data_IF_474155855159
#
_entry.id   IF_474155855159
#
_cell.length_a   1.000
_cell.length_b   1.000
_cell.length_c   1.000
_cell.angle_alpha   90.00
_cell.angle_beta   90.00
_cell.angle_gamma   90.00
#
_symmetry.space_group_name_H-M   'P 1'
#
loop_
_entity.id
_entity.type
_entity.pdbx_description
1 polymer ?
#
# COMPACT_ATOMS: atom_id res chain seq x y z
N UNK A 1 -33.93 8.99 -0.36
CA UNK A 1 -32.21 9.27 0.14
C UNK A 1 -31.54 8.48 -0.95
N UNK A 2 -31.94 6.87 -1.27
CA UNK A 2 -30.95 6.45 -1.70
C UNK A 2 -31.15 6.32 -3.73
N UNK A 3 -32.08 6.97 -4.13
CA UNK A 3 -32.67 7.14 -5.30
C UNK A 3 -31.66 8.35 -5.76
N UNK A 4 -31.74 9.54 -4.76
CA UNK A 4 -30.77 10.49 -5.24
C UNK A 4 -29.69 10.78 -5.21
N UNK A 5 -29.32 9.92 -4.28
CA UNK A 5 -27.13 9.34 -4.33
C UNK A 5 -27.05 8.35 -5.44
N UNK A 6 -28.03 7.29 -5.67
CA UNK A 6 -27.43 6.69 -6.99
C UNK A 6 -27.60 7.47 -8.42
N UNK A 7 -28.45 8.42 -8.74
CA UNK A 7 -28.57 9.54 -9.39
C UNK A 7 -27.35 10.27 -9.62
N UNK A 8 -27.21 10.85 -8.74
CA UNK A 8 -25.56 11.70 -8.23
C UNK A 8 -24.28 10.69 -8.74
N UNK A 9 -24.27 9.89 -8.08
CA UNK A 9 -23.24 8.80 -8.78
C UNK A 9 -23.23 8.07 -10.19
N UNK A 10 -24.42 8.11 -10.76
CA UNK A 10 -24.64 7.89 -12.17
C UNK A 10 -23.69 8.99 -12.66
N UNK A 11 -24.85 10.16 -12.46
CA UNK A 11 -23.98 11.60 -13.47
C UNK A 11 -22.42 11.87 -12.96
N UNK A 12 -21.97 11.49 -12.07
CA UNK A 12 -20.62 11.52 -11.17
C UNK A 12 -19.82 10.94 -12.23
N UNK A 13 -19.76 9.44 -12.50
CA UNK A 13 -19.24 8.74 -13.19
C UNK A 13 -19.18 8.90 -14.84
N UNK A 14 -20.58 9.26 -14.96
CA UNK A 14 -20.40 9.73 -16.64
C UNK A 14 -19.61 11.15 -16.77
N UNK A 15 -19.56 11.92 -15.82
CA UNK A 15 -19.10 12.99 -16.26
C UNK A 15 -17.28 12.43 -16.21
N UNK A 16 -16.76 11.78 -15.46
CA UNK A 16 -15.08 11.48 -15.05
C UNK A 16 -14.89 10.22 -15.86
N UNK A 17 -15.58 9.86 -17.01
CA UNK A 17 -15.90 8.80 -18.09
C UNK A 17 -15.57 9.73 -19.71
N UNK A 18 -16.57 11.04 -19.35
CA UNK A 18 -16.43 11.81 -20.73
C UNK A 18 -15.05 12.69 -20.44
N UNK A 19 -14.99 12.90 -19.45
CA UNK A 19 -13.62 13.80 -19.34
C UNK A 19 -12.59 12.82 -19.40
N UNK A 20 -12.13 11.97 -19.02
CA UNK A 20 -11.15 10.75 -18.70
C UNK A 20 -10.96 10.61 -20.89
N UNK A 21 -12.59 10.68 -21.23
CA UNK A 21 -11.88 10.26 -22.28
C UNK A 21 -11.59 11.31 -23.65
N UNK A 22 -11.86 12.93 -23.38
CA UNK A 22 -11.46 14.18 -23.59
C UNK A 22 -9.95 14.21 -23.56
N UNK A 23 -9.71 13.75 -22.12
CA UNK A 23 -8.02 14.07 -22.35
C UNK A 23 -6.87 12.90 -22.92
N UNK A 24 -7.64 11.71 -23.07
CA UNK A 24 -7.12 10.89 -24.01
C UNK A 24 -7.02 11.29 -25.38
N UNK A 25 -8.42 11.40 -26.14
CA UNK A 25 -8.52 12.34 -27.34
C UNK A 25 -7.29 13.11 -27.32
N UNK A 26 -7.24 14.35 -26.98
CA UNK A 26 -6.41 15.97 -26.55
C UNK A 26 -5.18 14.87 -26.62
N UNK A 27 -4.80 14.32 -26.08
CA UNK A 27 -3.29 13.89 -25.50
C UNK A 27 -2.96 12.63 -26.84
N UNK A 28 -3.66 12.21 -27.75
CA UNK A 28 -3.45 11.47 -28.98
C UNK A 28 -2.97 12.20 -30.09
N UNK A 29 -4.06 13.45 -29.94
CA UNK A 29 -4.24 14.57 -31.35
C UNK A 29 -2.87 15.22 -31.27
N UNK A 30 -2.59 15.99 -30.08
CA UNK A 30 -1.35 16.59 -29.35
C UNK A 30 0.16 16.16 -29.54
N UNK A 31 -0.04 14.83 -29.35
CA UNK A 31 0.90 14.03 -28.45
C UNK A 31 2.20 13.82 -29.68
N UNK A 32 2.28 14.36 -30.68
CA UNK A 32 3.65 14.18 -31.79
C UNK A 32 4.38 15.07 -31.68
N UNK A 33 3.76 16.49 -31.03
CA UNK A 33 4.63 17.72 -30.90
C UNK A 33 5.59 18.00 -29.63
N UNK A 34 4.96 16.71 -28.53
CA UNK A 34 5.71 16.92 -27.47
C UNK A 34 6.92 17.43 -26.90
N UNK A 35 8.03 16.76 -27.95
CA UNK A 35 9.50 16.60 -27.80
C UNK A 35 10.54 17.86 -28.05
N UNK A 36 9.11 19.25 -28.76
CA UNK A 36 9.90 20.44 -29.19
C UNK A 36 9.74 21.58 -28.56
N UNK A 37 8.39 21.98 -27.86
CA UNK A 37 7.24 22.95 -27.71
C UNK A 37 7.22 22.99 -26.06
N UNK A 38 7.84 23.68 -25.69
CA UNK A 38 7.71 23.56 -23.51
C UNK A 38 6.52 24.31 -23.46
N UNK A 39 5.57 24.48 -24.42
CA UNK A 39 3.78 24.98 -24.29
C UNK A 39 3.26 24.47 -24.15
N UNK A 40 3.42 23.65 -25.12
CA UNK A 40 2.40 22.40 -25.02
C UNK A 40 2.42 21.32 -24.25
N UNK A 41 3.74 20.96 -24.32
CA UNK A 41 4.25 19.66 -22.97
C UNK A 41 3.79 20.45 -21.75
N UNK A 42 3.84 22.17 -21.12
CA UNK A 42 3.04 22.79 -19.84
C UNK A 42 1.76 21.97 -20.09
N UNK A 43 1.22 22.76 -21.15
CA UNK A 43 -0.36 22.69 -20.94
C UNK A 43 -1.08 21.20 -21.30
N UNK A 44 -0.13 20.04 -21.68
CA UNK A 44 -0.48 18.86 -21.15
C UNK A 44 -0.53 18.26 -20.39
N UNK A 45 0.99 18.46 -20.19
CA UNK A 45 1.32 17.71 -18.74
C UNK A 45 0.83 17.87 -17.20
N UNK A 46 0.75 19.45 -17.00
CA UNK A 46 0.16 19.89 -16.17
C UNK A 46 -0.98 19.60 -15.22
N UNK A 47 -1.93 19.49 -16.35
CA UNK A 47 -3.17 18.76 -15.91
C UNK A 47 -3.56 17.95 -15.57
N UNK A 48 -2.59 16.99 -16.53
CA UNK A 48 -2.63 15.19 -15.66
C UNK A 48 -1.39 14.94 -14.66
N UNK A 49 -0.83 15.71 -14.33
CA UNK A 49 -0.39 15.80 -12.59
C UNK A 49 -1.34 16.38 -11.86
N UNK A 50 -1.84 17.44 -11.89
CA UNK A 50 -3.05 18.54 -11.22
C UNK A 50 -4.06 16.55 -11.11
N UNK A 51 -4.57 16.46 -11.82
CA UNK A 51 -5.36 14.96 -11.78
C UNK A 51 -4.75 14.14 -10.97
N UNK A 52 -3.70 13.64 -11.23
CA UNK A 52 -3.01 12.43 -10.41
C UNK A 52 -2.53 12.89 -9.45
N UNK A 53 -2.41 13.92 -8.90
CA UNK A 53 -2.06 14.38 -7.58
C UNK A 53 -3.49 14.64 -6.78
N UNK A 54 -4.49 15.09 -7.18
CA UNK A 54 -5.39 15.02 -6.79
C UNK A 54 -6.32 13.84 -6.07
N UNK A 55 -6.32 13.15 -7.26
CA UNK A 55 -6.27 11.48 -6.76
C UNK A 55 -5.70 10.65 -6.10
N UNK A 56 -4.20 10.74 -6.31
CA UNK A 56 -3.63 10.35 -5.03
C UNK A 56 -3.91 10.98 -3.57
N UNK A 57 -3.95 12.06 -3.10
CA UNK A 57 -4.01 12.79 -1.88
C UNK A 57 -5.74 11.98 -1.61
N UNK A 58 -6.72 11.74 -2.73
CA UNK A 58 -7.97 11.45 -2.11
C UNK A 58 -7.69 10.38 -1.84
N UNK A 59 -6.90 8.85 -2.97
CA UNK A 59 -6.93 7.85 -2.24
C UNK A 59 -5.97 7.70 -1.14
N UNK A 60 -5.04 8.46 -0.48
CA UNK A 60 -4.48 9.10 0.81
C UNK A 60 -5.48 8.68 1.41
N UNK A 61 -6.31 10.04 1.51
CA UNK A 61 -7.09 10.17 2.16
C UNK A 61 -7.98 9.37 2.75
N UNK A 62 -8.79 8.24 1.80
CA UNK A 62 -9.56 7.38 2.10
C UNK A 62 -8.75 6.24 2.69
N UNK A 63 -7.62 5.96 2.37
CA UNK A 63 -6.61 4.72 2.89
C UNK A 63 -6.48 5.03 4.58
N UNK A 64 -6.86 6.08 4.69
CA UNK A 64 -6.27 6.31 6.35
C UNK A 64 -7.67 6.66 7.26
N UNK A 65 -8.66 7.47 6.06
CA UNK A 65 -9.55 7.95 7.25
C UNK A 65 -10.98 6.94 7.39
N UNK A 66 -10.87 5.85 6.07
CA UNK A 66 -11.87 4.60 6.44
C UNK A 66 -11.59 3.62 7.60
N UNK A 67 -10.55 3.00 6.99
CA UNK A 67 -10.38 2.26 8.79
C UNK A 67 -9.96 2.99 9.98
N UNK A 68 -9.74 3.82 10.01
CA UNK A 68 -10.03 4.73 11.47
C UNK A 68 -11.30 5.14 11.64
N UNK A 69 -12.21 5.42 10.70
CA UNK A 69 -13.83 5.57 10.85
C UNK A 69 -14.25 4.38 10.80
N UNK A 70 -13.92 3.32 10.46
CA UNK A 70 -14.62 1.77 11.11
C UNK A 70 -14.02 1.57 12.94
N UNK A 71 -12.94 1.52 12.33
CA UNK A 71 -12.02 1.39 13.94
C UNK A 71 -12.94 1.72 15.24
N UNK A 72 -13.26 3.25 14.89
CA UNK A 72 -14.01 4.14 16.03
C UNK A 72 -15.16 3.68 16.00
N UNK A 73 -16.24 3.25 14.86
CA UNK A 73 -17.38 2.65 14.87
C UNK A 73 -17.40 1.39 15.78
N UNK A 74 -16.48 0.55 15.56
CA UNK A 74 -16.38 -0.98 16.00
C UNK A 74 -15.79 -1.12 16.70
N UNK A 75 -15.37 -0.71 18.18
CA UNK A 75 -14.01 -1.07 19.05
C UNK A 75 -13.64 -2.06 19.23
N UNK A 76 -14.93 -2.65 19.09
CA UNK A 76 -14.59 -4.47 19.62
C UNK A 76 -13.02 -4.88 18.54
N UNK A 77 -13.14 -4.74 17.26
CA UNK A 77 -12.50 -4.93 16.27
C UNK A 77 -11.40 -4.40 16.04
N UNK A 78 -11.45 -2.88 16.68
CA UNK A 78 -10.60 -2.32 16.87
C UNK A 78 -9.09 -2.50 17.95
N UNK A 79 -9.68 -3.25 18.76
CA UNK A 79 -8.67 -4.16 20.17
C UNK A 79 -8.32 -5.31 18.98
N UNK A 80 -8.95 -5.81 18.27
CA UNK A 80 -8.48 -7.14 17.67
C UNK A 80 -6.86 -6.76 16.26
N UNK A 81 -7.39 -5.59 15.89
CA UNK A 81 -6.54 -4.73 15.18
C UNK A 81 -4.95 -4.31 15.61
N UNK A 82 -5.59 -3.44 16.63
CA UNK A 82 -4.07 -2.89 17.83
C UNK A 82 -3.52 -4.45 18.64
N UNK A 83 -4.12 -5.66 18.60
CA UNK A 83 -2.91 -6.94 19.26
C UNK A 83 -2.45 -7.31 17.84
N UNK A 84 -3.03 -7.26 16.95
CA UNK A 84 -2.08 -7.54 15.49
C UNK A 84 -1.27 -7.28 15.18
N UNK A 85 -1.26 -5.47 15.18
CA UNK A 85 -0.05 -4.57 15.04
C UNK A 85 1.22 -5.11 16.08
N UNK A 86 0.33 -4.67 17.45
CA UNK A 86 0.93 -5.26 18.77
C UNK A 86 2.52 -6.39 18.64
N UNK A 87 1.56 -7.62 18.12
CA UNK A 87 2.25 -8.35 17.73
C UNK A 87 3.20 -8.70 17.07
N UNK A 88 2.65 -7.54 15.48
CA UNK A 88 3.56 -7.74 14.57
C UNK A 88 4.91 -6.46 14.97
N UNK A 89 4.92 -5.86 15.61
CA UNK A 89 5.61 -5.19 16.52
C UNK A 89 6.87 -5.64 17.59
N UNK A 90 6.27 -6.46 18.15
CA UNK A 90 6.97 -7.72 18.73
C UNK A 90 7.81 -8.46 18.24
N UNK A 91 7.27 -9.00 17.03
CA UNK A 91 8.01 -10.09 15.73
C UNK A 91 9.19 -9.42 15.33
N UNK A 92 8.55 -7.98 15.07
CA UNK A 92 9.89 -6.92 14.78
C UNK A 92 10.90 -6.56 15.57
N UNK A 93 11.09 -6.60 17.18
CA UNK A 93 12.00 -5.86 17.95
C UNK A 93 12.76 -7.25 18.19
N UNK A 94 12.20 -8.31 18.11
CA UNK A 94 12.77 -9.76 18.09
C UNK A 94 13.42 -10.10 16.83
N UNK A 95 13.45 -9.81 15.61
CA UNK A 95 14.00 -9.80 14.94
C UNK A 95 15.34 -8.87 14.79
N UNK A 96 15.20 -7.63 15.22
CA UNK A 96 16.29 -6.20 15.06
C UNK A 96 16.98 -6.99 16.05
N UNK A 97 16.74 -7.19 17.29
CA UNK A 97 17.93 -8.06 18.47
C UNK A 97 18.28 -8.93 17.91
N UNK A 98 18.00 -10.11 17.05
CA UNK A 98 18.80 -11.07 16.36
C UNK A 98 19.72 -10.40 15.00
N UNK A 99 19.05 -9.35 14.39
CA UNK A 99 19.87 -8.82 13.07
C UNK A 99 21.09 -8.43 13.63
N UNK A 100 22.14 -8.42 12.99
CA UNK A 100 23.42 -7.93 12.95
C UNK A 100 23.71 -6.84 12.12
N UNK A 101 24.14 -6.20 12.21
CA UNK A 101 24.69 -4.91 10.83
C UNK A 101 26.15 -4.99 10.42
N UNK A 102 26.26 -6.42 10.04
CA UNK A 102 27.49 -6.66 9.32
C UNK A 102 27.72 -6.52 7.74
N UNK A 103 29.11 -5.82 7.69
CA UNK A 103 29.35 -4.81 6.31
C UNK A 103 30.21 -5.38 5.46
N UNK A 104 30.81 -6.80 6.37
CA UNK A 104 32.36 -7.17 6.12
C UNK A 104 32.14 -8.45 4.87
N UNK A 105 30.85 -8.49 4.26
CA UNK A 105 30.86 -9.58 2.55
C UNK A 105 31.32 -8.32 1.74
N UNK A 106 32.24 -8.51 1.12
CA UNK A 106 32.45 -7.91 -0.15
C UNK A 106 31.66 -7.27 -1.06
N UNK A 107 30.67 -7.85 -1.14
CA UNK A 107 29.43 -7.09 -1.84
C UNK A 107 29.02 -5.84 -1.06
N UNK A 108 28.35 -6.00 0.13
CA UNK A 108 28.03 -4.80 1.06
C UNK A 108 29.07 -3.69 1.19
N UNK A 109 30.46 -3.89 0.64
CA UNK A 109 31.63 -3.05 0.37
C UNK A 109 31.14 -2.25 -0.74
N UNK A 110 30.83 -2.73 -1.60
CA UNK A 110 30.71 -2.16 -3.23
C UNK A 110 29.67 -1.63 -3.45
N UNK A 111 28.56 -1.42 -2.48
CA UNK A 111 27.18 -0.90 -1.92
C UNK A 111 26.84 0.38 -1.52
N UNK A 112 28.62 0.51 -0.35
CA UNK A 112 28.47 1.75 0.81
C UNK A 112 27.14 1.23 2.08
N UNK A 113 27.47 0.13 2.06
CA UNK A 113 26.01 0.02 2.76
C UNK A 113 26.27 0.18 4.55
N UNK A 114 25.55 1.04 4.96
CA UNK A 114 26.04 1.29 6.39
C UNK A 114 25.52 0.02 7.38
N UNK A 115 25.99 -0.40 7.99
CA UNK A 115 25.36 -0.84 9.40
C UNK A 115 24.16 -1.23 9.78
N UNK A 116 23.97 0.45 9.94
CA UNK A 116 22.43 0.77 10.39
C UNK A 116 21.06 -0.12 9.18
N UNK A 117 21.62 0.09 7.42
CA UNK A 117 20.82 -0.62 6.63
C UNK A 117 21.06 -1.88 6.38
N UNK A 118 21.87 -2.60 6.81
CA UNK A 118 22.50 -3.23 6.86
C UNK A 118 21.37 -4.51 8.09
N UNK A 119 21.57 -4.00 9.55
CA UNK A 119 20.82 -4.19 10.43
C UNK A 119 19.21 -4.44 10.36
N UNK A 120 18.84 -3.21 9.32
CA UNK A 120 17.40 -2.89 8.90
C UNK A 120 17.14 -4.30 8.16
N UNK A 121 17.81 -4.25 6.76
CA UNK A 121 17.62 -5.36 6.72
C UNK A 121 17.52 -6.93 6.46
N UNK A 122 18.56 -6.94 7.28
CA UNK A 122 18.54 -8.57 8.26
C UNK A 122 17.33 -8.35 9.39
N UNK A 123 17.21 -7.63 9.77
CA UNK A 123 15.79 -7.33 10.44
C UNK A 123 14.19 -7.89 9.70
N UNK A 124 14.16 -7.35 8.70
CA UNK A 124 13.15 -7.38 8.08
C UNK A 124 12.87 -8.75 7.34
N UNK A 125 14.46 -9.59 7.21
CA UNK A 125 14.32 -11.03 6.84
C UNK A 125 14.39 -11.84 7.79
N UNK A 126 14.96 -11.64 9.28
CA UNK A 126 14.29 -12.46 10.37
C UNK A 126 12.24 -12.43 10.39
N UNK A 127 12.10 -11.02 10.08
CA UNK A 127 10.54 -11.12 10.12
C UNK A 127 9.52 -12.19 8.99
N UNK A 128 10.32 -12.25 8.15
CA UNK A 128 9.53 -12.96 6.90
C UNK A 128 10.23 -14.35 7.60
N UNK A 129 11.07 -15.05 7.85
CA UNK A 129 11.36 -16.09 8.31
C UNK A 129 10.22 -16.53 9.86
N UNK A 130 10.20 -15.90 10.28
CA UNK A 130 9.71 -15.80 11.49
C UNK A 130 7.99 -16.00 11.42
N UNK A 131 7.07 -15.29 10.91
CA UNK A 131 6.01 -15.15 10.03
C UNK A 131 5.45 -16.35 8.90
N UNK A 132 6.78 -16.96 8.09
CA UNK A 132 6.62 -18.22 7.49
C UNK A 132 6.55 -19.15 8.02
N UNK A 133 7.31 -19.48 9.41
CA UNK A 133 7.09 -20.50 10.35
C UNK A 133 6.10 -20.92 11.21
N UNK A 134 5.87 -19.46 11.46
CA UNK A 134 4.15 -19.30 12.42
C UNK A 134 3.03 -19.26 11.57
N UNK A 135 2.91 -19.29 9.90
CA UNK A 135 2.38 -19.84 8.94
C UNK A 135 1.95 -20.77 8.87
N UNK A 136 3.08 -21.93 8.68
CA UNK A 136 2.88 -23.14 8.39
C UNK A 136 2.68 -23.83 9.73
N UNK A 137 3.17 -23.68 10.89
CA UNK A 137 2.41 -23.91 11.90
C UNK A 137 0.65 -23.75 12.25
N UNK A 138 0.52 -22.60 11.75
CA UNK A 138 -0.61 -22.34 11.93
C UNK A 138 -1.87 -22.77 10.61
N UNK A 139 -1.33 -23.43 9.82
CA UNK A 139 -1.98 -24.08 8.40
C UNK A 139 -1.96 -25.76 8.96
N UNK A 140 -1.36 -26.32 9.87
CA UNK A 140 -0.79 -27.70 10.37
C UNK A 140 -1.75 -27.65 11.32
N UNK A 141 -1.46 -26.83 12.56
CA UNK A 141 -2.41 -26.92 13.34
C UNK A 141 -3.81 -26.58 13.23
N UNK A 142 -4.84 -25.44 12.35
CA UNK A 142 -5.87 -25.59 11.74
C UNK A 142 -6.41 -27.12 11.30
N UNK A 143 -5.50 -27.29 10.45
CA UNK A 143 -5.89 -29.23 9.74
C UNK A 143 -6.11 -29.77 10.81
N UNK A 144 -6.04 -30.30 12.23
CA UNK A 144 -4.95 -30.95 13.07
C UNK A 144 -6.53 -30.59 13.85
N UNK A 145 -6.98 -29.11 14.08
CA UNK A 145 -8.06 -29.46 14.97
C UNK A 145 -9.23 -29.34 14.01
N UNK A 146 -9.25 -28.82 12.89
CA UNK A 146 -10.54 -29.38 11.89
C UNK A 146 -11.06 -31.00 11.85
N UNK A 147 -9.60 -31.46 11.74
CA UNK A 147 -10.16 -33.16 12.17
C UNK A 147 -10.27 -33.72 13.66
N UNK A 148 -10.09 -33.01 14.15
CA UNK A 148 -10.52 -33.68 15.52
C UNK A 148 -12.21 -33.46 15.92
N UNK A 149 -12.19 -31.82 15.88
CA UNK A 149 -13.21 -31.17 16.15
C UNK A 149 -14.84 -32.07 15.10
N UNK A 150 -14.21 -32.44 14.15
CA UNK A 150 -15.59 -33.05 12.99
C UNK A 150 -15.61 -34.73 13.39
N UNK A 151 -14.70 -34.98 15.01
CA UNK A 151 -15.60 -36.36 15.46
C UNK A 151 -16.64 -36.10 16.90
#
# INVERSE_FOLDING_TARGET
MEKLLNKITNIATYLIILLGVFFTLWTITKGDNLAGDLDLQSNLLNPYFALSGIALIIALAATILFPIGQMLSYPRSAVSVGISIAVLALIYILSWSMATGETDASYYQSFDISSDLSRFIGSLIYVVYILGVLSILSVIGSGIYGALSKR
#
